data_IF_003835507351
#
_entry.id   IF_003835507351
#
_cell.length_a   1.000
_cell.length_b   1.000
_cell.length_c   1.000
_cell.angle_alpha   90.00
_cell.angle_beta   90.00
_cell.angle_gamma   90.00
#
_symmetry.space_group_name_H-M   'P 1'
#
loop_
_entity.id
_entity.type
_entity.pdbx_description
1 polymer ?
#
# COMPACT_ATOMS: atom_id res chain seq x y z
N UNK A 1 -5.19 23.36 -18.80
CA UNK A 1 -4.65 23.27 -17.96
C UNK A 1 -4.73 24.87 -16.86
N UNK A 2 -5.85 24.93 -16.86
CA UNK A 2 -5.97 26.72 -16.38
C UNK A 2 -5.05 27.46 -14.92
N UNK A 3 -5.00 26.20 -14.46
CA UNK A 3 -4.34 26.96 -13.09
C UNK A 3 -3.70 25.50 -12.15
N UNK A 4 -2.29 25.53 -12.89
CA UNK A 4 -1.61 23.97 -12.21
C UNK A 4 -1.14 24.06 -10.69
N UNK A 5 -1.79 24.79 -9.93
CA UNK A 5 -0.72 25.15 -9.13
C UNK A 5 -1.86 24.90 -7.76
N UNK A 6 -3.50 24.40 -8.15
CA UNK A 6 -4.45 24.46 -6.97
C UNK A 6 -4.21 23.04 -5.92
N UNK A 7 -3.76 21.91 -6.49
CA UNK A 7 -3.29 20.81 -5.56
C UNK A 7 -1.90 20.44 -5.16
N UNK A 8 -1.52 20.43 -4.57
CA UNK A 8 0.32 19.98 -3.89
C UNK A 8 -0.39 18.73 -2.66
N UNK A 9 0.90 17.45 -2.85
CA UNK A 9 0.81 16.64 -1.97
C UNK A 9 2.35 16.94 -1.49
N UNK A 10 2.53 16.64 -0.67
CA UNK A 10 4.14 15.99 0.79
C UNK A 10 3.44 14.58 1.41
N UNK A 11 4.22 13.52 0.94
CA UNK A 11 4.58 12.71 1.58
C UNK A 11 5.77 11.92 1.69
N UNK A 12 5.84 11.29 3.16
CA UNK A 12 7.08 10.53 3.37
C UNK A 12 6.89 10.02 4.17
N UNK A 13 7.45 8.00 4.43
CA UNK A 13 6.65 7.15 5.14
C UNK A 13 7.46 6.18 4.97
N UNK A 14 8.00 4.94 6.37
CA UNK A 14 8.59 3.88 6.66
C UNK A 14 8.14 3.35 6.89
N UNK A 15 7.42 2.08 7.03
CA UNK A 15 6.20 1.03 7.93
C UNK A 15 6.97 0.05 7.76
N UNK A 16 7.46 -0.59 8.80
CA UNK A 16 8.42 -2.14 9.34
C UNK A 16 6.80 -3.12 10.13
N UNK A 17 6.33 -4.17 9.52
CA UNK A 17 5.57 -4.67 9.68
C UNK A 17 5.72 -5.91 9.90
N UNK A 18 5.66 -7.11 11.21
CA UNK A 18 6.07 -8.67 11.20
C UNK A 18 4.56 -9.13 11.61
N UNK A 19 4.55 -10.26 10.63
CA UNK A 19 2.79 -10.75 10.71
C UNK A 19 3.71 -12.60 11.06
N UNK A 20 3.00 -12.67 12.65
CA UNK A 20 2.68 -14.34 12.75
C UNK A 20 1.87 -15.10 12.63
N UNK A 21 2.16 -16.16 11.68
CA UNK A 21 1.38 -16.68 10.91
C UNK A 21 1.06 -18.14 11.30
N UNK A 22 0.34 -19.01 10.78
CA UNK A 22 0.04 -20.53 11.75
C UNK A 22 1.70 -21.21 10.78
N UNK A 23 1.75 -22.10 12.16
CA UNK A 23 2.79 -23.20 11.15
C UNK A 23 4.64 -22.48 11.72
N UNK A 24 4.37 -21.17 12.39
CA UNK A 24 5.43 -20.75 12.65
C UNK A 24 6.19 -20.04 11.38
N UNK A 25 5.04 -19.63 10.55
CA UNK A 25 5.61 -19.10 9.40
C UNK A 25 5.57 -17.43 9.57
N UNK A 26 6.28 -16.84 9.24
CA UNK A 26 6.74 -15.14 9.35
C UNK A 26 6.60 -14.40 8.26
N UNK A 27 5.84 -13.45 8.04
CA UNK A 27 6.21 -12.66 6.86
C UNK A 27 6.59 -11.19 7.63
N UNK A 28 7.92 -10.59 7.54
CA UNK A 28 8.17 -9.62 7.61
C UNK A 28 7.78 -8.79 6.54
N UNK A 29 7.39 -7.23 6.54
CA UNK A 29 7.15 -6.59 5.43
C UNK A 29 7.64 -5.10 5.58
N UNK A 30 8.27 -4.29 4.43
CA UNK A 30 8.32 -3.25 4.84
C UNK A 30 7.67 -2.24 3.63
N UNK A 31 7.25 -1.15 4.16
CA UNK A 31 6.39 0.18 2.97
C UNK A 31 7.10 1.04 3.07
N UNK A 32 7.40 1.34 1.84
CA UNK A 32 8.28 2.89 1.63
C UNK A 32 7.37 3.71 0.84
N UNK A 33 7.24 4.57 1.35
CA UNK A 33 6.98 6.22 0.51
C UNK A 33 8.17 6.90 0.44
N UNK A 34 9.25 7.25 -0.44
CA UNK A 34 10.50 8.19 -0.96
C UNK A 34 9.44 9.77 -0.95
N UNK A 35 10.31 10.36 -0.33
CA UNK A 35 9.73 11.87 0.25
C UNK A 35 9.89 12.10 -1.19
N UNK A 36 8.65 12.77 -1.28
CA UNK A 36 8.28 13.28 -2.59
C UNK A 36 7.13 14.45 -2.01
N UNK A 37 7.65 15.82 -2.88
CA UNK A 37 6.97 16.73 -2.34
C UNK A 37 6.17 17.21 -4.82
N UNK A 38 4.83 17.53 -4.61
CA UNK A 38 4.77 17.50 -5.79
C UNK A 38 3.60 18.81 -5.38
N UNK A 39 3.77 18.98 -6.74
CA UNK A 39 2.61 20.39 -7.30
C UNK A 39 2.05 20.69 -8.21
N UNK A 40 0.47 20.67 -8.49
CA UNK A 40 -0.41 20.20 -9.95
C UNK A 40 -0.37 19.17 -9.93
N UNK A 41 -1.94 18.59 -10.82
CA UNK A 41 -2.38 17.08 -10.70
C UNK A 41 -3.13 17.42 -12.67
N UNK A 42 -3.07 16.18 -12.37
CA UNK A 42 -4.00 15.65 -14.02
C UNK A 42 -4.89 16.33 -13.32
N UNK A 43 -5.80 16.73 -14.14
CA UNK A 43 -7.19 16.98 -14.53
C UNK A 43 -7.59 15.09 -15.29
N UNK A 44 -8.31 14.06 -14.06
CA UNK A 44 -8.87 13.34 -13.66
C UNK A 44 -10.70 12.91 -13.93
N UNK A 45 -10.90 14.05 -13.92
CA UNK A 45 -12.33 14.36 -13.81
C UNK A 45 -12.81 15.26 -14.16
N UNK A 46 -14.23 15.91 -13.84
CA UNK A 46 -14.83 17.42 -14.25
C UNK A 46 -14.62 18.15 -13.39
N UNK A 47 -14.10 17.83 -12.02
CA UNK A 47 -13.28 18.53 -10.80
C UNK A 47 -12.22 18.08 -9.37
N UNK A 48 -11.86 16.89 -10.37
CA UNK A 48 -11.08 15.89 -9.74
C UNK A 48 -9.55 16.28 -10.24
N UNK A 49 -8.39 16.08 -9.51
CA UNK A 49 -6.88 16.48 -9.50
C UNK A 49 -6.21 15.10 -9.16
N UNK A 50 -5.44 14.27 -9.93
CA UNK A 50 -4.80 13.13 -9.85
C UNK A 50 -3.36 13.94 -9.07
N UNK A 51 -2.63 13.16 -8.35
CA UNK A 51 -1.10 12.84 -8.25
C UNK A 51 -0.35 11.59 -7.66
N UNK A 52 0.46 11.32 -8.69
CA UNK A 52 0.84 9.93 -8.91
C UNK A 52 1.70 9.80 -7.93
N UNK A 53 2.49 9.12 -6.93
CA UNK A 53 3.60 8.88 -6.48
C UNK A 53 4.21 7.36 -6.04
N UNK A 54 4.96 7.13 -6.53
CA UNK A 54 6.08 5.50 -6.32
C UNK A 54 6.28 5.36 -4.92
N UNK A 55 5.61 4.09 -5.12
CA UNK A 55 5.68 3.19 -3.27
C UNK A 55 6.26 2.45 -3.66
N UNK A 56 7.05 1.66 -2.56
CA UNK A 56 7.88 0.03 -2.69
C UNK A 56 7.29 -0.58 -1.80
N UNK A 57 7.51 -1.89 -1.57
CA UNK A 57 7.18 -3.04 -1.20
C UNK A 57 8.55 -4.05 -0.93
N UNK A 58 9.24 -4.27 0.57
CA UNK A 58 9.90 -5.54 0.49
C UNK A 58 9.07 -6.26 1.42
N UNK A 59 9.50 -7.84 1.16
CA UNK A 59 9.14 -8.23 1.92
C UNK A 59 10.14 -9.79 2.06
N UNK A 60 9.83 -10.07 3.59
CA UNK A 60 11.03 -11.46 3.42
C UNK A 60 9.84 -12.72 4.01
N UNK A 61 9.64 -13.74 3.54
CA UNK A 61 8.51 -14.74 4.52
C UNK A 61 10.20 -15.75 4.86
N UNK A 62 9.44 -16.18 6.14
CA UNK A 62 10.10 -17.35 6.80
C UNK A 62 9.38 -18.54 7.14
N UNK A 63 9.66 -19.72 6.17
CA UNK A 63 8.86 -20.78 6.40
C UNK A 63 10.16 -21.74 7.12
N UNK A 64 9.23 -22.48 8.42
CA UNK A 64 10.09 -23.16 9.21
C UNK A 64 10.74 -24.65 8.32
N UNK A 65 12.39 -24.64 8.45
CA UNK A 65 12.71 -25.71 7.24
C UNK A 65 13.00 -25.35 5.88
N UNK A 66 13.00 -23.96 5.23
CA UNK A 66 13.42 -23.42 4.29
C UNK A 66 14.39 -22.56 4.22
N UNK A 67 14.91 -22.09 3.44
CA UNK A 67 14.97 -20.38 2.98
C UNK A 67 14.37 -19.57 3.02
N UNK A 68 14.48 -18.20 3.31
CA UNK A 68 13.92 -17.06 3.43
C UNK A 68 13.39 -16.50 2.19
N UNK A 69 12.33 -16.74 1.71
CA UNK A 69 11.79 -16.23 0.58
C UNK A 69 11.58 -14.39 0.38
N UNK A 70 12.98 -13.61 -0.29
CA UNK A 70 12.44 -12.31 -0.55
C UNK A 70 11.62 -11.62 -1.82
N UNK A 71 10.91 -10.90 -2.12
CA UNK A 71 10.38 -10.47 -2.69
C UNK A 71 10.56 -8.87 -2.33
N UNK A 72 9.93 -7.76 -3.95
CA UNK A 72 10.13 -6.39 -4.39
C UNK A 72 9.46 -6.10 -4.77
N UNK A 73 8.36 -5.58 -4.70
CA UNK A 73 7.35 -4.71 -5.50
C UNK A 73 7.46 -3.13 -5.14
N UNK A 74 6.85 -2.55 -6.38
CA UNK A 74 6.82 -1.71 -6.40
C UNK A 74 6.00 -1.13 -7.48
N UNK A 75 4.74 0.33 -6.71
CA UNK A 75 3.71 0.53 -7.94
C UNK A 75 3.81 2.43 -7.52
N UNK A 76 2.77 3.09 -7.94
CA UNK A 76 2.40 4.21 -7.98
C UNK A 76 0.88 4.02 -6.83
N UNK A 77 1.13 4.63 -5.97
CA UNK A 77 0.17 5.06 -4.60
C UNK A 77 -0.68 6.34 -5.99
N UNK A 78 -1.48 6.68 -5.71
CA UNK A 78 -2.60 8.32 -5.67
C UNK A 78 -3.16 8.91 -4.84
N UNK A 79 -3.08 10.36 -4.95
CA UNK A 79 -3.38 11.44 -4.10
C UNK A 79 -4.78 12.29 -5.10
N UNK A 80 -6.06 12.09 -4.49
CA UNK A 80 -7.06 12.47 -5.12
C UNK A 80 -8.07 13.51 -4.67
N UNK A 81 -7.82 15.22 -5.43
CA UNK A 81 -8.78 16.10 -4.74
C UNK A 81 -10.07 16.40 -5.25
N UNK A 82 -11.06 16.84 -4.95
CA UNK A 82 -12.10 16.91 -5.63
C UNK A 82 -12.59 18.81 -5.33
N UNK A 83 -12.44 19.24 -6.10
CA UNK A 83 -12.12 21.03 -5.77
C UNK A 83 -13.59 21.71 -6.03
N UNK A 84 -14.95 20.40 -6.02
CA UNK A 84 -15.94 20.95 -5.75
C UNK A 84 -17.22 20.51 -4.69
N UNK A 85 -16.47 20.15 -3.79
CA UNK A 85 -16.56 19.25 -2.92
C UNK A 85 -16.73 17.50 -3.22
N UNK A 86 -16.39 16.19 -2.65
CA UNK A 86 -16.41 15.28 -2.53
C UNK A 86 -15.15 14.63 -1.78
N UNK A 87 -15.02 13.34 -2.23
CA UNK A 87 -14.38 12.40 -1.20
C UNK A 87 -12.76 12.67 -1.71
N UNK A 88 -11.68 13.45 -0.84
CA UNK A 88 -10.70 13.38 -1.21
C UNK A 88 -10.01 12.43 -0.47
N UNK A 89 -8.38 11.42 -0.93
CA UNK A 89 -8.37 10.45 -0.54
C UNK A 89 -6.86 10.08 -1.43
N UNK A 90 -6.22 9.40 -0.54
CA UNK A 90 -4.71 8.86 -0.92
C UNK A 90 -4.77 7.35 -1.00
N UNK A 91 -4.47 6.84 -1.76
CA UNK A 91 -4.68 5.33 -1.84
C UNK A 91 -3.41 4.59 -2.73
N UNK A 92 -2.90 3.83 -1.71
CA UNK A 92 -1.49 2.56 -2.26
C UNK A 92 -1.86 1.33 -2.15
N UNK A 93 -1.89 0.72 -3.67
CA UNK A 93 -1.84 -0.64 -3.76
C UNK A 93 -0.60 -0.99 -3.99
N UNK A 94 0.19 -1.86 -3.50
CA UNK A 94 1.80 -2.53 -4.22
C UNK A 94 1.92 -4.02 -3.59
N UNK A 95 2.18 -4.66 -5.00
CA UNK A 95 2.52 -6.15 -4.38
C UNK A 95 3.68 -6.69 -4.75
N UNK A 96 4.13 -7.51 -3.86
CA UNK A 96 5.78 -8.41 -3.72
C UNK A 96 5.44 -9.95 -4.05
N UNK A 97 5.35 -9.75 -5.28
CA UNK A 97 5.50 -11.32 -5.63
C UNK A 97 7.42 -12.19 -5.36
N UNK A 98 7.07 -12.95 -5.28
CA UNK A 98 8.40 -14.37 -5.01
C UNK A 98 7.64 -15.55 -5.45
N UNK A 99 9.23 -16.48 -5.42
CA UNK A 99 9.37 -17.93 -6.12
C UNK A 99 10.80 -18.69 -5.55
N UNK A 100 10.08 -19.69 -4.57
CA UNK A 100 11.40 -20.42 -4.60
C UNK A 100 11.31 -21.85 -4.67
N UNK A 101 11.05 -22.56 -5.86
CA UNK A 101 10.60 -23.76 -6.36
C UNK A 101 9.55 -24.29 -5.97
N UNK A 102 8.69 -24.97 -5.31
CA UNK A 102 7.29 -25.43 -5.49
C UNK A 102 6.66 -24.16 -4.60
N UNK A 103 7.08 -23.48 -3.69
CA UNK A 103 6.77 -22.51 -2.75
C UNK A 103 7.03 -20.93 -3.41
N UNK A 104 5.65 -19.85 -3.56
CA UNK A 104 5.46 -19.30 -4.09
C UNK A 104 4.35 -17.80 -2.76
N UNK A 105 5.01 -16.72 -2.90
CA UNK A 105 4.46 -15.45 -1.69
C UNK A 105 4.02 -14.53 -2.96
N UNK A 106 2.93 -14.29 -2.48
CA UNK A 106 2.69 -12.72 -3.27
C UNK A 106 1.38 -11.81 -1.86
N UNK A 107 2.76 -11.04 -1.52
CA UNK A 107 1.88 -10.32 -0.55
C UNK A 107 1.61 -8.63 -0.99
N UNK A 108 0.27 -8.39 -0.53
CA UNK A 108 -0.22 -7.04 -0.81
C UNK A 108 -0.29 -6.07 -0.37
N UNK A 109 0.22 -4.85 -0.26
CA UNK A 109 -0.28 -4.00 0.76
C UNK A 109 -1.00 -2.74 0.34
N UNK A 110 -2.18 -2.34 1.14
CA UNK A 110 -3.26 -1.45 0.90
C UNK A 110 -3.22 -0.50 1.76
N UNK A 111 -2.91 0.54 1.36
CA UNK A 111 -3.19 1.47 2.63
C UNK A 111 -3.94 2.93 1.73
N UNK A 112 -4.86 3.53 2.60
CA UNK A 112 -5.98 4.30 2.45
C UNK A 112 -6.08 5.57 3.09
N UNK A 113 -6.25 6.90 3.03
CA UNK A 113 -6.27 8.00 3.90
C UNK A 113 -7.52 8.51 2.86
N UNK A 114 -8.70 8.81 3.41
CA UNK A 114 -9.67 10.02 2.89
C UNK A 114 -10.65 10.63 3.91
N UNK A 115 -11.24 11.84 3.50
CA UNK A 115 -12.05 12.69 3.99
C UNK A 115 -12.61 13.46 2.65
N UNK A 116 -13.91 13.10 3.65
CA UNK A 116 -15.29 13.85 2.64
C UNK A 116 -15.22 15.33 3.19
N UNK A 117 -14.88 16.14 2.58
CA UNK A 117 -15.01 17.74 2.67
C UNK A 117 -13.70 18.41 3.94
N UNK A 118 -12.57 17.53 3.86
CA UNK A 118 -11.38 17.36 5.00
C UNK A 118 -11.75 17.90 6.15
N UNK A 119 -12.68 17.23 6.82
CA UNK A 119 -13.23 17.68 8.51
C UNK A 119 -13.28 16.09 8.96
N UNK A 120 -13.25 14.83 8.36
CA UNK A 120 -13.38 13.42 8.86
C UNK A 120 -12.18 12.81 8.14
N UNK A 121 -11.32 12.24 8.57
CA UNK A 121 -10.82 11.45 7.76
C UNK A 121 -10.56 9.95 8.81
N UNK A 122 -10.65 9.29 7.86
CA UNK A 122 -10.66 8.06 7.71
C UNK A 122 -8.90 7.44 7.44
N UNK A 123 -8.85 6.55 8.28
CA UNK A 123 -7.31 5.41 7.64
C UNK A 123 -7.29 3.86 7.48
N UNK A 124 -6.90 3.38 6.28
CA UNK A 124 -7.07 2.16 6.50
C UNK A 124 -5.85 1.31 6.00
N UNK A 125 -5.36 0.51 6.98
CA UNK A 125 -4.28 -0.37 6.18
C UNK A 125 -4.82 -1.85 6.17
N UNK A 126 -4.47 -2.77 5.26
CA UNK A 126 -4.66 -3.89 4.97
C UNK A 126 -3.35 -4.62 4.75
N UNK A 127 -2.80 -6.00 5.08
CA UNK A 127 -2.25 -6.86 4.17
C UNK A 127 -2.91 -8.02 3.36
N UNK A 128 -2.61 -8.22 2.49
CA UNK A 128 -3.08 -9.68 2.03
C UNK A 128 -1.82 -10.46 1.59
N UNK A 129 -1.99 -11.55 2.22
CA UNK A 129 -0.89 -12.51 2.01
C UNK A 129 -1.76 -13.72 1.55
N UNK A 130 -0.73 -14.56 0.37
CA UNK A 130 -1.17 -15.24 -0.57
C UNK A 130 0.21 -16.44 -0.48
N UNK A 131 0.29 -17.22 0.39
CA UNK A 131 1.13 -18.26 0.29
C UNK A 131 0.81 -19.71 -0.23
N UNK A 132 1.77 -20.01 -1.17
CA UNK A 132 1.48 -21.74 -1.72
C UNK A 132 2.55 -22.20 -2.03
N UNK A 133 2.13 -23.87 -1.49
CA UNK A 133 3.40 -24.75 -1.28
C UNK A 133 2.81 -26.36 -0.67
N UNK A 134 3.81 -27.40 -1.08
CA UNK A 134 3.40 -28.11 -0.81
C UNK A 134 2.67 -28.86 0.55
N UNK A 135 3.05 -27.96 1.58
CA UNK A 135 2.17 -28.10 2.55
C UNK A 135 1.62 -26.78 3.31
N UNK A 136 1.72 -25.80 2.62
CA UNK A 136 1.21 -24.43 2.80
C UNK A 136 0.10 -23.67 1.81
N UNK A 137 -1.23 -23.64 2.31
CA UNK A 137 -1.43 -22.91 1.36
C UNK A 137 -2.41 -21.75 2.16
N UNK A 138 -2.04 -20.74 2.17
CA UNK A 138 -2.36 -19.66 3.17
C UNK A 138 -3.27 -18.29 2.43
N UNK A 139 -4.38 -17.71 2.28
CA UNK A 139 -4.82 -16.75 1.82
C UNK A 139 -5.60 -15.92 2.72
N UNK A 140 -5.27 -14.77 3.47
CA UNK A 140 -6.09 -13.61 4.57
C UNK A 140 -5.73 -12.48 4.13
N UNK A 141 -6.74 -11.48 4.20
CA UNK A 141 -6.83 -10.39 4.39
C UNK A 141 -6.88 -9.80 5.87
N UNK A 142 -5.50 -9.45 6.37
CA UNK A 142 -5.36 -8.92 7.73
C UNK A 142 -5.74 -7.05 7.79
N UNK A 143 -6.52 -6.90 8.88
CA UNK A 143 -6.17 -5.42 8.83
C UNK A 143 -4.81 -5.34 9.90
N UNK A 144 -4.64 -4.07 9.24
CA UNK A 144 -3.03 -4.52 10.33
C UNK A 144 -3.75 -2.48 10.84
N UNK A 145 -4.42 -1.54 10.57
CA UNK A 145 -4.77 -0.71 11.55
C UNK A 145 -6.34 0.04 10.64
N UNK A 146 -7.01 0.65 11.64
CA UNK A 146 -8.18 1.52 10.88
C UNK A 146 -8.32 2.42 12.17
N UNK A 147 -8.72 3.88 11.26
CA UNK A 147 -8.89 5.27 12.47
C UNK A 147 -9.59 5.63 11.79
N UNK A 148 -10.91 6.57 12.71
CA UNK A 148 -11.37 7.56 12.30
C UNK A 148 -11.09 8.53 13.21
N UNK A 149 -10.94 10.32 12.28
CA UNK A 149 -10.57 11.24 13.91
C UNK A 149 -11.86 11.90 13.22
#
# INVERSE_FOLDING_TARGET
DSNPTDVGIWAEGHTFLKLLLPKGITVDLTFFVPQIGAVGGKDVGKDEKEILFKVELNTTVNVPGMDALKAKGENFASASIYTSGGMNQIFADVTAQGRAGSFSSEITFYGEVWAVDLVHWHYDCNVEVILHGPDIDFNELLLVFSQES
#
